data_IF_290981060714
#
_entry.id   IF_290981060714
#
_cell.length_a   1.000
_cell.length_b   1.000
_cell.length_c   1.000
_cell.angle_alpha   90.00
_cell.angle_beta   90.00
_cell.angle_gamma   90.00
#
_symmetry.space_group_name_H-M   'P 1'
#
loop_
_entity.id
_entity.type
_entity.pdbx_description
1 polymer ?
#
# COMPACT_ATOMS: atom_id res chain seq x y z
N UNK A 1 44.05 -2.20 28.62
CA UNK A 1 44.53 -2.56 27.03
C UNK A 1 43.87 -3.49 26.72
N UNK A 2 43.45 -4.50 27.76
CA UNK A 2 42.47 -6.00 26.98
C UNK A 2 41.15 -5.59 27.20
N UNK A 3 40.42 -4.74 27.84
CA UNK A 3 39.23 -4.38 28.33
C UNK A 3 38.44 -3.29 27.16
N UNK A 4 39.74 -2.81 26.10
CA UNK A 4 39.26 -1.35 25.43
C UNK A 4 38.45 -2.32 24.04
N UNK A 5 39.69 -3.56 23.90
CA UNK A 5 39.36 -4.30 22.41
C UNK A 5 38.25 -5.01 22.66
N UNK A 6 37.72 -5.14 23.63
CA UNK A 6 36.51 -6.06 23.57
C UNK A 6 34.91 -5.65 23.47
N UNK A 7 35.23 -3.69 23.85
CA UNK A 7 34.12 -3.32 23.95
C UNK A 7 33.57 -2.51 22.11
N UNK A 8 34.86 -2.77 21.72
CA UNK A 8 34.69 -2.23 20.01
C UNK A 8 33.87 -3.39 19.11
N UNK A 9 34.03 -4.77 19.70
CA UNK A 9 34.29 -5.72 18.97
C UNK A 9 32.40 -5.93 19.08
N UNK A 10 31.64 -5.30 19.85
CA UNK A 10 30.44 -5.62 19.93
C UNK A 10 29.14 -4.65 19.24
N UNK A 11 30.37 -3.29 18.71
CA UNK A 11 29.61 -2.44 18.51
C UNK A 11 29.38 -2.86 16.52
N UNK A 12 29.66 -3.50 15.73
CA UNK A 12 29.64 -4.42 14.51
C UNK A 12 28.84 -5.17 14.51
N UNK A 13 27.62 -5.57 15.02
CA UNK A 13 27.08 -7.09 15.25
C UNK A 13 25.12 -6.26 14.72
N UNK A 14 25.27 -5.29 15.01
CA UNK A 14 23.82 -4.53 14.36
C UNK A 14 23.39 -3.91 13.28
N UNK A 15 24.19 -4.34 12.13
CA UNK A 15 23.46 -4.45 11.08
C UNK A 15 22.63 -5.50 10.57
N UNK A 16 21.67 -5.34 11.68
CA UNK A 16 20.19 -5.82 10.95
C UNK A 16 19.73 -5.13 9.68
N UNK A 17 19.06 -6.10 8.31
CA UNK A 17 18.60 -5.94 7.63
C UNK A 17 17.24 -4.70 8.16
N UNK A 18 17.52 -3.65 7.76
CA UNK A 18 16.48 -2.82 8.52
C UNK A 18 15.50 -3.19 7.02
N UNK A 19 14.28 -3.46 7.32
CA UNK A 19 13.16 -3.86 6.28
C UNK A 19 12.19 -2.07 6.79
N UNK A 20 12.66 -1.38 5.72
CA UNK A 20 12.35 0.07 6.08
C UNK A 20 11.07 0.26 4.98
N UNK A 21 10.02 0.95 5.75
CA UNK A 21 9.01 1.55 4.26
C UNK A 21 10.17 2.68 3.70
N UNK A 22 10.10 2.82 2.52
CA UNK A 22 10.42 3.63 1.41
C UNK A 22 9.93 4.38 0.34
N UNK A 23 8.18 4.23 0.72
CA UNK A 23 7.38 5.14 0.48
C UNK A 23 6.14 4.74 1.37
N UNK A 24 5.63 5.87 1.62
CA UNK A 24 4.05 6.16 2.46
C UNK A 24 3.20 7.33 2.04
N UNK A 25 1.87 6.75 1.29
CA UNK A 25 1.53 8.31 0.40
C UNK A 25 -0.36 7.86 0.63
N UNK A 26 -0.96 8.53 1.34
CA UNK A 26 -2.57 8.76 1.18
C UNK A 26 -3.16 9.58 0.21
N UNK A 27 -4.38 9.71 -0.13
CA UNK A 27 -4.71 10.14 -1.15
C UNK A 27 -6.35 9.95 -0.18
N UNK A 28 -6.63 11.19 0.13
CA UNK A 28 -8.14 11.82 0.98
C UNK A 28 -9.10 11.67 -0.15
N UNK A 29 -10.25 11.24 -0.24
CA UNK A 29 -10.69 11.06 -1.47
C UNK A 29 -12.31 12.64 -0.81
N UNK A 30 -12.95 12.70 -1.35
CA UNK A 30 -14.42 13.59 -1.85
C UNK A 30 -15.47 12.62 -0.75
N UNK A 31 -15.95 13.83 0.53
CA UNK A 31 -17.13 13.32 1.08
C UNK A 31 -18.21 12.99 0.44
N UNK A 32 -18.32 13.06 -0.72
CA UNK A 32 -19.54 12.72 -1.77
C UNK A 32 -19.11 11.03 -2.44
N UNK A 33 -18.13 10.90 -2.20
CA UNK A 33 -17.53 9.49 -2.53
C UNK A 33 -16.39 9.16 -3.59
N UNK A 34 -15.85 8.15 -3.88
CA UNK A 34 -14.82 8.01 -4.84
C UNK A 34 -15.54 7.99 -5.97
N UNK A 35 -15.63 8.61 -7.18
CA UNK A 35 -16.17 8.50 -8.51
C UNK A 35 -15.35 7.47 -9.16
N UNK A 36 -15.88 6.71 -10.05
CA UNK A 36 -15.14 5.98 -11.39
C UNK A 36 -14.20 6.31 -11.80
N UNK A 37 -14.41 6.68 -12.86
CA UNK A 37 -13.79 7.59 -13.42
C UNK A 37 -12.13 8.39 -12.55
N UNK A 38 -12.25 8.49 -11.30
CA UNK A 38 -10.94 9.24 -10.75
C UNK A 38 -10.29 8.06 -10.10
N UNK A 39 -9.05 7.77 -10.74
CA UNK A 39 -7.90 7.13 -10.56
C UNK A 39 -7.33 7.83 -9.38
N UNK A 40 -6.71 7.15 -8.33
CA UNK A 40 -5.44 7.71 -7.56
C UNK A 40 -3.81 7.37 -8.04
N UNK A 41 -3.65 8.54 -7.99
CA UNK A 41 -1.69 8.18 -8.98
C UNK A 41 -0.91 8.38 -7.34
N UNK A 42 0.07 7.55 -7.42
CA UNK A 42 1.32 7.72 -6.43
C UNK A 42 2.31 7.03 -7.29
N UNK A 43 3.17 7.90 -6.99
CA UNK A 43 4.62 7.75 -7.66
C UNK A 43 5.90 7.41 -6.73
N UNK A 44 6.00 6.33 -6.14
CA UNK A 44 7.31 5.53 -5.24
C UNK A 44 8.53 5.57 -6.47
N UNK A 45 9.60 6.42 -5.63
CA UNK A 45 11.04 6.28 -6.26
C UNK A 45 11.93 4.91 -5.55
N UNK A 46 12.02 3.53 -6.27
CA UNK A 46 13.03 3.17 -5.77
C UNK A 46 14.26 3.10 -5.90
N UNK A 47 14.89 2.96 -5.03
CA UNK A 47 16.47 3.15 -5.16
C UNK A 47 17.40 1.86 -5.34
N UNK A 48 17.33 1.01 -4.67
CA UNK A 48 17.71 -0.24 -4.64
C UNK A 48 17.84 -1.27 -5.70
N UNK A 49 18.59 -1.26 -6.45
CA UNK A 49 18.62 -2.24 -8.02
C UNK A 49 18.29 -4.01 -7.88
N UNK A 50 18.90 -4.63 -6.20
CA UNK A 50 19.00 -5.71 -6.15
C UNK A 50 17.71 -6.01 -5.15
N UNK A 51 17.18 -4.96 -4.60
CA UNK A 51 16.08 -5.03 -3.76
C UNK A 51 14.83 -5.70 -3.51
N UNK A 52 14.14 -6.38 -2.77
CA UNK A 52 12.72 -6.96 -2.94
C UNK A 52 12.08 -5.90 -2.44
N UNK A 53 10.77 -5.97 -3.04
CA UNK A 53 10.17 -4.69 -1.92
C UNK A 53 9.08 -5.94 -2.00
N UNK A 54 7.61 -4.95 -0.89
CA UNK A 54 6.22 -5.48 -0.55
C UNK A 54 5.33 -4.02 -0.60
N UNK A 55 5.10 -4.22 -1.54
CA UNK A 55 3.65 -3.00 -1.82
C UNK A 55 2.25 -3.32 -1.17
N UNK A 56 1.61 -2.33 -0.50
CA UNK A 56 0.53 -2.78 0.41
C UNK A 56 -0.69 -1.61 -0.29
N UNK A 57 -1.67 -1.56 -0.85
CA UNK A 57 -2.79 -0.37 -0.89
C UNK A 57 -3.19 -0.58 0.28
N UNK A 58 -3.66 0.70 1.06
CA UNK A 58 -4.00 0.86 2.24
C UNK A 58 -5.44 1.25 2.60
N UNK A 59 -6.33 0.81 2.35
CA UNK A 59 -7.45 1.56 2.45
C UNK A 59 -8.33 1.99 3.88
N UNK A 60 -9.03 3.17 4.13
CA UNK A 60 -9.58 3.70 5.17
C UNK A 60 -11.01 3.68 4.62
N UNK A 61 -11.96 3.44 5.35
CA UNK A 61 -13.49 3.32 5.51
C UNK A 61 -14.02 3.71 6.45
N UNK A 62 -15.16 3.59 6.40
CA UNK A 62 -16.25 4.13 7.65
C UNK A 62 -17.59 3.15 7.48
N UNK A 63 -18.19 2.98 8.31
CA UNK A 63 -19.57 2.27 8.54
C UNK A 63 -20.57 2.60 7.56
N UNK A 64 -20.20 3.77 7.05
CA UNK A 64 -21.09 3.94 5.48
C UNK A 64 -20.88 3.34 4.68
N UNK A 65 -19.72 2.78 4.43
CA UNK A 65 -19.35 1.58 3.53
C UNK A 65 -20.42 0.19 3.21
N UNK A 66 -21.00 0.48 2.06
CA UNK A 66 -22.10 -0.46 1.93
C UNK A 66 -21.84 -2.06 1.71
N UNK A 67 -20.91 -2.76 1.17
CA UNK A 67 -20.37 -3.28 0.81
C UNK A 67 -19.26 -4.52 1.72
N UNK A 68 -19.20 -5.45 1.48
CA UNK A 68 -18.33 -6.31 2.65
C UNK A 68 -16.91 -6.45 1.51
N UNK A 69 -16.67 -6.13 0.47
CA UNK A 69 -16.01 -6.21 -0.25
C UNK A 69 -15.42 -5.01 -1.27
N UNK A 70 -14.42 -4.87 -2.03
CA UNK A 70 -14.47 -3.35 -2.59
C UNK A 70 -13.44 -4.35 -3.92
N UNK A 71 -13.22 -3.75 -5.27
CA UNK A 71 -12.81 -4.37 -6.10
C UNK A 71 -12.18 -2.92 -6.82
N UNK A 72 -11.11 -3.00 -7.10
CA UNK A 72 -9.87 -2.28 -7.78
C UNK A 72 -8.98 -2.94 -8.59
N UNK A 73 -8.94 -1.46 -9.67
CA UNK A 73 -8.43 -1.58 -10.73
C UNK A 73 -6.93 -1.23 -10.25
N UNK A 74 -5.31 -1.64 -10.69
CA UNK A 74 -4.37 -1.41 -10.48
C UNK A 74 -3.37 -1.12 -11.58
N UNK A 75 -2.93 -0.27 -12.34
CA UNK A 75 -1.84 -0.38 -12.87
C UNK A 75 -0.22 0.11 -12.46
N UNK A 76 -0.09 -0.47 -12.83
CA UNK A 76 1.96 -0.60 -12.43
C UNK A 76 2.85 0.11 -13.73
N UNK A 77 3.42 1.43 -13.68
CA UNK A 77 3.70 2.05 -14.94
C UNK A 77 5.24 2.38 -14.65
N UNK A 78 6.27 2.21 -15.17
CA UNK A 78 7.58 2.60 -15.43
C UNK A 78 8.17 2.77 -16.59
N UNK A 79 8.54 4.57 -16.93
CA UNK A 79 8.76 4.80 -17.90
C UNK A 79 7.49 5.39 -19.26
N UNK A 80 6.95 5.62 -18.82
CA UNK A 80 5.58 5.45 -19.22
C UNK A 80 5.04 4.33 -19.71
N UNK A 81 6.03 2.98 -19.85
CA UNK A 81 5.30 1.96 -20.36
C UNK A 81 4.90 1.44 -19.29
N UNK A 82 3.40 0.79 -19.50
CA UNK A 82 2.88 -0.13 -18.17
C UNK A 82 3.10 -1.30 -18.57
N UNK A 83 3.65 -1.81 -17.38
CA UNK A 83 4.29 -3.29 -16.53
C UNK A 83 3.31 -4.15 -15.99
N UNK A 84 2.37 -3.97 -15.66
CA UNK A 84 1.17 -4.61 -15.32
C UNK A 84 -0.07 -3.74 -15.34
N UNK A 85 -0.82 -4.50 -14.97
CA UNK A 85 -2.18 -4.11 -14.84
C UNK A 85 -3.45 -5.40 -14.41
N UNK A 86 -3.65 -5.25 -13.67
CA UNK A 86 -3.91 -6.06 -12.27
C UNK A 86 -5.85 -5.32 -11.96
N UNK A 87 -6.82 -6.80 -12.00
CA UNK A 87 -8.03 -6.24 -11.03
C UNK A 87 -7.89 -7.01 -9.72
N UNK A 88 -7.94 -6.34 -8.31
CA UNK A 88 -7.96 -7.39 -7.29
C UNK A 88 -9.11 -7.18 -6.57
N UNK A 89 -9.74 -7.85 -5.72
CA UNK A 89 -10.77 -8.21 -5.16
C UNK A 89 -10.00 -8.09 -3.16
N UNK A 90 -11.07 -7.43 -2.60
CA UNK A 90 -10.26 -7.47 -1.02
C UNK A 90 -11.56 -7.64 -0.19
N UNK A 91 -11.55 -7.88 0.27
CA UNK A 91 -12.76 -7.94 1.60
C UNK A 91 -12.26 -7.30 3.20
N UNK A 92 -13.21 -6.10 3.02
CA UNK A 92 -13.44 -5.15 4.23
C UNK A 92 -14.35 -5.67 5.70
N UNK A 93 -15.13 -6.84 5.15
CA UNK A 93 -15.89 -7.07 6.15
C UNK A 93 -16.29 -8.79 6.19
N UNK A 94 -16.16 -9.40 6.89
CA UNK A 94 -16.26 -10.93 7.37
C UNK A 94 -17.84 -11.03 6.96
N UNK A 95 -18.12 -12.70 7.03
CA UNK A 95 -19.71 -12.80 6.41
C UNK A 95 -20.57 -12.21 7.79
N UNK A 96 -20.39 -11.92 8.81
CA UNK A 96 -21.79 -11.30 9.52
C UNK A 96 -21.67 -10.00 9.55
N UNK A 97 -20.48 -9.15 8.61
CA UNK A 97 -20.76 -7.88 8.14
C UNK A 97 -19.57 -7.14 9.20
N UNK A 98 -18.62 -7.56 10.40
CA UNK A 98 -17.96 -7.20 11.15
C UNK A 98 -16.25 -6.94 10.22
N UNK A 99 -15.77 -5.82 10.25
CA UNK A 99 -15.39 -5.43 9.21
C UNK A 99 -13.79 -5.42 9.92
N UNK A 100 -13.01 -5.82 8.75
CA UNK A 100 -11.23 -6.18 9.25
C UNK A 100 -10.99 -4.65 9.18
N UNK A 101 -9.91 -5.10 9.77
CA UNK A 101 -8.68 -3.79 9.72
C UNK A 101 -9.10 -3.02 11.29
N UNK A 102 -8.55 -1.70 11.86
CA UNK A 102 -8.10 -1.68 12.80
C UNK A 102 -9.21 -0.08 13.12
N UNK A 103 -9.73 0.30 14.03
CA UNK A 103 -10.40 1.21 14.03
C UNK A 103 -11.74 1.50 14.82
N UNK A 104 -12.34 2.27 15.27
CA UNK A 104 -13.75 2.91 15.84
C UNK A 104 -14.46 2.91 14.81
N UNK A 105 -14.94 4.65 14.27
CA UNK A 105 -15.39 4.62 13.46
C UNK A 105 -14.86 4.99 11.72
N UNK A 106 -13.48 4.81 12.17
CA UNK A 106 -12.82 4.76 10.35
C UNK A 106 -11.97 3.81 10.70
N UNK A 107 -12.16 2.69 9.79
CA UNK A 107 -11.38 1.30 9.85
C UNK A 107 -9.99 1.53 8.79
N UNK A 108 -8.55 1.19 9.22
CA UNK A 108 -7.57 0.94 8.80
C UNK A 108 -7.31 -0.50 8.03
N UNK A 109 -7.32 -0.81 6.99
CA UNK A 109 -6.78 -2.08 6.50
C UNK A 109 -6.03 -1.88 5.43
N UNK A 110 -4.98 -3.01 6.04
CA UNK A 110 -3.84 -2.60 4.48
C UNK A 110 -4.13 -4.17 3.73
N UNK A 111 -4.16 -3.93 2.70
CA UNK A 111 -3.76 -5.23 1.59
C UNK A 111 -2.38 -5.23 0.65
N UNK A 112 -2.20 -6.63 0.98
CA UNK A 112 -0.96 -7.12 0.59
C UNK A 112 -1.12 -6.93 -1.14
N UNK A 113 -0.52 -6.33 -1.75
CA UNK A 113 -0.95 -6.22 -3.22
C UNK A 113 0.31 -7.30 -3.51
N UNK A 114 1.34 -6.39 -3.37
CA UNK A 114 2.68 -7.87 -4.23
C UNK A 114 3.59 -8.00 -2.78
N UNK A 115 4.10 -9.13 -2.65
CA UNK A 115 5.14 -9.76 -1.85
C UNK A 115 6.58 -9.79 -2.51
N UNK A 116 7.45 -10.30 -1.90
CA UNK A 116 8.92 -10.26 -2.58
C UNK A 116 9.11 -9.69 -4.22
N UNK A 117 8.86 -8.92 -4.24
CA UNK A 117 8.75 -8.34 -6.08
C UNK A 117 10.02 -7.75 -6.26
N UNK A 118 10.81 -8.53 -7.10
CA UNK A 118 12.26 -7.42 -7.39
C UNK A 118 11.78 -6.45 -8.71
N UNK A 119 12.24 -5.20 -8.46
CA UNK A 119 11.92 -3.81 -9.37
C UNK A 119 13.31 -3.21 -9.43
N UNK A 120 13.57 -3.02 -10.84
CA UNK A 120 14.64 -2.29 -11.06
C UNK A 120 14.65 -1.04 -10.20
N UNK A 121 15.55 -0.32 -9.98
CA UNK A 121 15.37 1.00 -9.53
C UNK A 121 14.87 2.47 -10.83
N UNK A 122 13.75 3.27 -9.67
CA UNK A 122 13.78 4.51 -10.95
C UNK A 122 12.00 4.53 -10.23
N UNK A 123 11.79 5.79 -10.63
CA UNK A 123 10.29 6.34 -10.61
C UNK A 123 9.26 5.62 -10.98
N UNK A 124 8.65 4.91 -10.48
CA UNK A 124 7.16 4.05 -10.62
C UNK A 124 5.72 4.76 -11.10
N UNK A 125 5.04 4.66 -11.43
CA UNK A 125 3.36 5.60 -11.17
C UNK A 125 2.87 4.06 -11.57
N UNK A 126 1.66 4.30 -10.35
CA UNK A 126 1.03 3.38 -9.74
C UNK A 126 -0.27 4.07 -9.36
N UNK A 127 -1.26 3.46 -10.27
CA UNK A 127 -2.46 3.85 -10.71
C UNK A 127 -3.56 3.10 -9.28
N UNK A 128 -4.34 3.45 -9.04
CA UNK A 128 -5.87 3.02 -8.24
C UNK A 128 -6.91 3.63 -8.01
N UNK A 129 -7.67 2.73 -8.88
CA UNK A 129 -8.97 3.13 -9.54
C UNK A 129 -10.12 2.44 -8.45
N UNK A 130 -11.34 2.46 -8.24
CA UNK A 130 -12.34 1.69 -7.36
C UNK A 130 -12.71 0.96 -8.88
N UNK A 131 -13.24 -0.70 -8.63
CA UNK A 131 -13.86 -1.63 -9.70
C UNK A 131 -15.28 -1.74 -9.26
N UNK A 132 -16.02 -1.03 -8.48
CA UNK A 132 -17.44 -1.32 -7.96
C UNK A 132 -18.39 -0.41 -8.93
N UNK A 133 -19.33 -0.89 -9.19
CA UNK A 133 -20.56 -0.71 -9.81
C UNK A 133 -21.33 0.73 -9.78
N UNK A 134 -20.81 1.04 -8.77
CA UNK A 134 -21.37 2.61 -8.44
C UNK A 134 -20.10 3.84 -9.12
N UNK A 135 -20.79 4.39 -9.30
CA UNK A 135 -20.34 5.66 -9.94
C UNK A 135 -19.88 6.80 -9.12
N UNK A 136 -20.40 6.72 -7.85
CA UNK A 136 -19.66 7.43 -6.50
C UNK A 136 -19.58 6.49 -5.51
N UNK A 137 -18.10 6.11 -5.44
CA UNK A 137 -18.54 5.04 -3.85
C UNK A 137 -18.15 5.63 -2.82
N UNK A 138 -19.62 5.63 -1.74
CA UNK A 138 -19.28 6.42 -0.97
C UNK A 138 -18.73 5.46 0.53
N UNK A 139 -18.00 6.04 1.51
CA UNK A 139 -17.73 5.52 2.66
C UNK A 139 -16.46 4.72 2.61
N UNK A 140 -15.57 5.03 1.65
CA UNK A 140 -13.80 4.93 1.47
C UNK A 140 -14.20 6.52 1.65
N UNK A 141 -12.86 6.44 2.82
CA UNK A 141 -12.16 7.83 2.69
C UNK A 141 -11.22 8.59 2.64
N UNK A 142 -10.06 7.35 2.27
CA UNK A 142 -8.63 7.44 1.87
C UNK A 142 -8.42 6.07 1.36
N UNK A 143 -7.03 6.78 0.15
CA UNK A 143 -6.44 5.62 -0.15
C UNK A 143 -5.39 5.33 -0.23
N UNK A 144 -4.09 4.29 0.47
CA UNK A 144 -3.01 5.02 0.71
C UNK A 144 -2.21 3.98 -0.35
N UNK A 145 -0.76 3.94 -1.02
CA UNK A 145 0.24 3.05 -1.12
C UNK A 145 1.66 3.09 -0.09
N UNK A 146 1.92 1.78 0.06
CA UNK A 146 3.33 1.90 0.96
C UNK A 146 3.99 0.87 0.09
N UNK A 147 5.23 1.23 0.15
CA UNK A 147 6.16 -0.10 -0.38
C UNK A 147 7.62 0.16 1.03
N UNK A 148 7.64 -1.45 1.06
CA UNK A 148 8.42 -1.60 1.95
C UNK A 148 9.24 -2.61 1.56
N UNK A 149 10.99 -1.98 1.88
CA UNK A 149 12.18 -2.98 1.39
C UNK A 149 12.08 -4.10 2.33
N UNK A 150 12.19 -5.20 1.79
CA UNK A 150 12.76 -6.91 2.17
C UNK A 150 13.82 -6.73 2.89
#
# INVERSE_FOLDING_TARGET
MKKVVLLALISVLWRGCQRGVIYSEFKQLPAQGWEADSALQFVPNLTDTLGSYQMQIIVRHTDRYAYQNLWLFVDVQKDSILLRRDTIESYLANERGEWYGSGMSKYTLPLLYMENIALPAGEYKITVQQGMREEQLRGITDVGLKVINN
#
